data_IF_211979997592
#
_entry.id   IF_211979997592
#
_cell.length_a   1.000
_cell.length_b   1.000
_cell.length_c   1.000
_cell.angle_alpha   90.00
_cell.angle_beta   90.00
_cell.angle_gamma   90.00
#
_symmetry.space_group_name_H-M   'P 1'
#
loop_
_entity.id
_entity.type
_entity.pdbx_description
1 polymer ?
#
# COMPACT_ATOMS: atom_id res chain seq x y z
N UNK A 1 -5.07 -52.77 -17.77
CA UNK A 1 -4.98 -51.54 -16.63
C UNK A 1 -6.36 -50.71 -17.72
N UNK A 2 -6.97 -49.94 -17.14
CA UNK A 2 -7.85 -48.62 -17.89
C UNK A 2 -6.60 -47.88 -18.05
N UNK A 3 -6.91 -46.95 -19.25
CA UNK A 3 -5.88 -45.53 -19.35
C UNK A 3 -6.67 -44.93 -18.30
N UNK A 4 -6.16 -43.78 -17.84
CA UNK A 4 -6.17 -42.75 -16.89
C UNK A 4 -7.22 -41.89 -17.61
N UNK A 5 -7.09 -41.46 -18.90
CA UNK A 5 -8.02 -41.44 -20.00
C UNK A 5 -9.52 -41.86 -20.88
N UNK A 6 -9.58 -42.85 -19.97
CA UNK A 6 -10.67 -43.91 -21.02
C UNK A 6 -11.90 -43.06 -19.82
N UNK A 7 -11.72 -42.65 -19.02
CA UNK A 7 -12.88 -42.08 -17.87
C UNK A 7 -12.24 -40.47 -17.83
N UNK A 8 -11.74 -40.15 -18.84
CA UNK A 8 -11.03 -38.47 -18.50
C UNK A 8 -12.60 -37.78 -18.56
N UNK A 9 -13.51 -37.55 -19.20
CA UNK A 9 -14.98 -37.23 -19.56
C UNK A 9 -15.69 -36.88 -17.95
N UNK A 10 -15.64 -38.12 -17.51
CA UNK A 10 -15.87 -38.19 -16.02
C UNK A 10 -15.23 -37.82 -15.07
N UNK A 11 -14.07 -37.87 -14.95
CA UNK A 11 -13.38 -37.24 -13.57
C UNK A 11 -13.34 -35.80 -14.50
N UNK A 12 -13.67 -35.31 -15.31
CA UNK A 12 -13.71 -33.22 -15.81
C UNK A 12 -15.10 -33.11 -15.30
N UNK A 13 -16.11 -33.86 -15.46
CA UNK A 13 -17.48 -33.55 -14.91
C UNK A 13 -17.79 -33.59 -13.71
N UNK A 14 -16.71 -33.60 -13.03
CA UNK A 14 -16.64 -33.89 -10.88
C UNK A 14 -15.79 -32.24 -10.98
N UNK A 15 -16.90 -31.36 -10.00
CA UNK A 15 -15.90 -30.50 -9.43
C UNK A 15 -14.01 -30.52 -9.24
N UNK A 16 -13.92 -29.59 -9.17
CA UNK A 16 -11.91 -29.94 -8.85
C UNK A 16 -11.53 -30.22 -7.21
N UNK A 17 -11.50 -31.34 -7.13
CA UNK A 17 -11.04 -31.72 -5.95
C UNK A 17 -9.35 -31.70 -5.30
N UNK A 18 -9.73 -29.72 -4.81
CA UNK A 18 -8.22 -29.46 -4.70
C UNK A 18 -7.85 -30.34 -2.94
N UNK A 19 -6.52 -30.63 -2.48
CA UNK A 19 -6.59 -31.37 -1.52
C UNK A 19 -6.41 -29.97 -0.34
N UNK A 20 -6.69 -30.08 0.82
CA UNK A 20 -6.19 -28.91 1.61
C UNK A 20 -4.85 -28.80 1.83
N UNK A 21 -4.12 -29.42 1.41
CA UNK A 21 -2.62 -29.49 1.46
C UNK A 21 -1.82 -28.70 0.10
N UNK A 22 -3.09 -29.40 -1.10
CA UNK A 22 -2.47 -28.14 -2.89
C UNK A 22 -3.10 -26.55 -1.86
N UNK A 23 -3.69 -26.42 -1.58
CA UNK A 23 -4.72 -25.18 -0.78
C UNK A 23 -3.34 -24.15 -0.06
N UNK A 24 -2.76 -24.60 0.57
CA UNK A 24 -1.96 -24.10 1.81
C UNK A 24 -0.69 -24.21 0.87
N UNK A 25 -0.06 -25.11 -0.05
CA UNK A 25 0.87 -24.66 -0.62
C UNK A 25 0.84 -23.43 -1.78
N UNK A 26 -0.41 -23.43 -2.17
CA UNK A 26 -0.45 -22.35 -3.35
C UNK A 26 -0.49 -21.02 -2.24
N UNK A 27 -1.28 -20.98 -1.18
CA UNK A 27 -0.92 -19.92 -0.29
C UNK A 27 0.38 -19.81 0.57
N UNK A 28 1.28 -20.25 0.56
CA UNK A 28 2.10 -20.00 0.99
C UNK A 28 3.44 -18.71 1.12
N UNK A 29 2.98 -18.00 -0.43
CA UNK A 29 4.11 -16.82 -0.44
C UNK A 29 2.89 -15.62 0.63
N UNK A 30 1.38 -15.82 0.44
CA UNK A 30 0.84 -14.72 1.20
C UNK A 30 0.63 -15.49 2.83
N UNK A 31 0.99 -16.92 3.39
CA UNK A 31 1.43 -16.98 4.69
C UNK A 31 2.79 -16.59 5.14
N UNK A 32 3.72 -16.10 4.43
CA UNK A 32 4.87 -16.05 4.56
C UNK A 32 4.82 -14.64 4.98
N UNK A 33 4.27 -13.94 4.22
CA UNK A 33 4.43 -12.21 4.00
C UNK A 33 3.41 -11.38 5.45
N UNK A 34 2.20 -12.38 5.67
CA UNK A 34 1.49 -12.31 6.76
C UNK A 34 1.99 -12.54 7.88
N UNK A 35 2.64 -13.62 8.21
CA UNK A 35 3.00 -14.08 9.69
C UNK A 35 4.05 -13.29 10.10
N UNK A 36 4.92 -12.07 9.33
CA UNK A 36 5.80 -11.50 9.64
C UNK A 36 5.16 -10.12 10.58
N UNK A 37 5.42 -9.93 11.81
CA UNK A 37 4.85 -8.86 12.62
C UNK A 37 5.24 -7.21 11.60
N UNK A 38 4.09 -6.91 11.85
CA UNK A 38 3.85 -5.48 11.52
C UNK A 38 3.78 -4.22 12.38
N UNK A 39 3.88 -2.80 11.87
CA UNK A 39 3.40 -2.06 12.95
C UNK A 39 2.05 -1.94 13.15
N UNK A 40 1.16 -2.88 12.23
CA UNK A 40 -0.80 -2.92 12.11
C UNK A 40 -0.81 -1.99 11.99
N UNK A 41 -0.66 -0.60 11.36
CA UNK A 41 -1.13 0.50 11.06
C UNK A 41 -2.87 0.35 10.14
N UNK A 42 -2.80 -0.76 9.52
CA UNK A 42 -4.78 -0.48 8.90
C UNK A 42 -5.43 -0.82 9.79
N UNK A 43 -5.06 -2.14 10.52
CA UNK A 43 -6.05 -2.81 11.24
C UNK A 43 -6.33 -1.43 12.44
N UNK A 44 -5.44 -0.63 12.93
CA UNK A 44 -5.74 0.19 13.99
C UNK A 44 -6.45 1.77 13.29
N UNK A 45 -6.15 1.80 11.70
CA UNK A 45 -6.97 2.81 11.39
C UNK A 45 -8.53 2.23 11.02
N UNK A 46 -8.52 0.89 11.58
CA UNK A 46 -9.91 0.83 10.42
C UNK A 46 -10.49 0.89 12.26
N UNK A 47 -10.05 0.00 13.36
CA UNK A 47 -10.48 0.54 14.47
C UNK A 47 -10.83 1.93 14.78
N UNK A 48 -9.53 2.62 14.49
CA UNK A 48 -10.35 4.38 14.96
C UNK A 48 -11.59 4.74 13.67
N UNK A 49 -11.61 4.24 12.92
CA UNK A 49 -12.55 4.49 12.47
C UNK A 49 -14.42 4.13 12.58
N UNK A 50 -13.75 3.04 12.88
CA UNK A 50 -15.37 2.52 13.34
C UNK A 50 -15.91 2.94 14.62
N UNK A 51 -14.78 3.79 15.45
CA UNK A 51 -15.42 4.51 16.61
C UNK A 51 -16.28 5.51 16.59
N UNK A 52 -16.12 6.15 14.91
CA UNK A 52 -17.09 7.02 14.39
C UNK A 52 -18.35 6.77 13.80
N UNK A 53 -17.98 4.99 12.65
CA UNK A 53 -19.11 4.36 11.95
C UNK A 53 -19.99 3.28 12.72
N UNK A 54 -19.17 2.73 13.78
CA UNK A 54 -20.28 1.71 14.55
C UNK A 54 -20.74 0.50 13.33
N UNK A 55 -19.28 -0.04 12.41
CA UNK A 55 -19.79 -1.21 11.59
C UNK A 55 -20.60 -2.12 12.29
N UNK A 56 -21.06 -2.99 12.14
CA UNK A 56 -21.74 -4.42 13.03
C UNK A 56 -20.36 -5.17 13.01
N UNK A 57 -20.10 -6.09 13.76
CA UNK A 57 -18.88 -6.72 14.21
C UNK A 57 -18.73 -7.99 13.44
N UNK A 58 -19.67 -8.66 12.90
CA UNK A 58 -19.50 -9.84 11.84
C UNK A 58 -19.38 -8.75 10.61
N UNK A 59 -19.88 -7.92 9.76
CA UNK A 59 -19.43 -7.24 8.77
C UNK A 59 -17.77 -6.84 8.76
N UNK A 60 -17.73 -6.21 10.00
CA UNK A 60 -16.40 -5.51 10.13
C UNK A 60 -15.04 -6.32 10.21
N UNK A 61 -15.37 -7.60 10.45
CA UNK A 61 -14.13 -8.50 10.91
C UNK A 61 -14.39 -9.27 9.26
N UNK A 62 -15.05 -9.10 8.37
CA UNK A 62 -14.68 -9.59 6.93
C UNK A 62 -14.27 -8.52 6.29
N UNK A 63 -14.71 -6.98 6.21
CA UNK A 63 -14.04 -5.77 6.20
C UNK A 63 -12.81 -6.16 6.21
N UNK A 64 -12.18 -6.39 7.84
CA UNK A 64 -10.73 -6.54 8.01
C UNK A 64 -10.19 -7.55 7.43
N UNK A 65 -10.56 -8.72 6.86
CA UNK A 65 -10.15 -10.12 6.43
C UNK A 65 -9.77 -9.40 4.64
N UNK A 66 -11.07 -8.84 4.22
CA UNK A 66 -10.91 -8.57 2.40
C UNK A 66 -9.57 -7.00 2.21
N UNK A 67 -9.94 -6.08 3.24
CA UNK A 67 -8.26 -5.15 3.31
C UNK A 67 -6.94 -6.23 3.77
N UNK A 68 -7.06 -7.07 4.52
CA UNK A 68 -5.65 -7.30 5.03
C UNK A 68 -5.27 -8.26 3.61
N UNK A 69 -6.11 -8.89 2.66
CA UNK A 69 -5.90 -10.19 1.79
C UNK A 69 -5.88 -8.93 0.85
N UNK A 70 -6.30 -8.30 0.16
CA UNK A 70 -6.22 -7.08 -1.33
C UNK A 70 -4.50 -6.36 -0.69
N UNK A 71 -4.54 -6.26 0.87
CA UNK A 71 -2.91 -5.53 0.65
C UNK A 71 -1.84 -6.40 1.04
N UNK A 72 -2.05 -7.55 0.73
CA UNK A 72 -1.02 -8.66 1.32
C UNK A 72 -0.64 -9.10 -0.11
N UNK A 73 -1.77 -9.13 -0.98
CA UNK A 73 -1.40 -9.72 -2.58
C UNK A 73 -0.80 -8.34 -2.90
N UNK A 74 -1.36 -7.21 -2.89
CA UNK A 74 -0.69 -5.63 -3.55
C UNK A 74 0.83 -5.53 -3.12
N UNK A 75 1.16 -6.32 -2.14
CA UNK A 75 2.90 -5.90 -1.12
C UNK A 75 3.56 -7.25 -2.13
N UNK A 76 2.88 -8.25 -2.39
CA UNK A 76 3.98 -9.31 -3.00
C UNK A 76 4.00 -9.09 -4.39
N UNK A 77 2.96 -8.62 -4.96
CA UNK A 77 3.38 -7.85 -6.41
C UNK A 77 4.18 -6.40 -6.59
N UNK A 78 4.07 -5.96 -5.99
CA UNK A 78 5.07 -4.86 -5.63
C UNK A 78 6.29 -4.58 -5.36
N UNK A 79 6.78 -6.10 -4.28
CA UNK A 79 8.05 -6.21 -4.28
C UNK A 79 8.65 -6.86 -5.73
N UNK A 80 7.77 -7.44 -6.65
CA UNK A 80 8.21 -8.35 -7.85
C UNK A 80 8.31 -6.83 -8.62
N UNK A 81 7.31 -5.85 -8.91
CA UNK A 81 7.64 -4.77 -9.80
C UNK A 81 8.35 -3.86 -9.33
N UNK A 82 9.21 -4.00 -8.49
CA UNK A 82 10.14 -2.89 -7.92
C UNK A 82 11.43 -3.89 -7.43
N UNK A 83 11.91 -4.85 -7.69
CA UNK A 83 13.14 -5.90 -7.40
C UNK A 83 13.61 -6.15 -6.19
N UNK A 84 12.44 -5.49 -5.35
CA UNK A 84 12.48 -5.41 -3.45
C UNK A 84 13.34 -6.64 -2.92
N UNK A 85 14.51 -6.49 -2.29
CA UNK A 85 15.09 -7.17 -1.60
C UNK A 85 14.71 -7.48 -0.34
N UNK A 86 14.04 -6.92 0.81
CA UNK A 86 13.72 -6.87 2.05
C UNK A 86 12.76 -6.27 2.16
N UNK A 87 11.43 -7.48 2.67
CA UNK A 87 10.47 -6.79 3.41
C UNK A 87 9.99 -6.76 5.24
N UNK A 88 10.38 -5.81 6.04
CA UNK A 88 10.07 -6.06 7.33
C UNK A 88 10.92 -7.02 7.52
N UNK A 89 12.52 -6.34 7.09
CA UNK A 89 13.58 -6.72 7.75
C UNK A 89 13.87 -8.66 7.00
N UNK A 90 13.01 -9.17 6.19
CA UNK A 90 12.92 -10.61 5.91
C UNK A 90 13.22 -10.69 4.30
N UNK A 91 14.20 -11.67 3.76
CA UNK A 91 13.64 -11.43 2.27
C UNK A 91 12.47 -11.34 1.69
N UNK A 92 11.77 -10.58 0.60
CA UNK A 92 10.49 -10.90 0.30
C UNK A 92 10.27 -12.10 -0.83
N UNK A 93 9.19 -12.49 -0.89
CA UNK A 93 8.69 -13.65 -0.97
C UNK A 93 8.93 -14.43 -2.58
N UNK A 94 9.35 -13.34 -3.26
CA UNK A 94 9.56 -13.75 -4.64
C UNK A 94 11.14 -14.23 -4.85
N UNK A 95 11.77 -14.37 -3.88
CA UNK A 95 13.32 -14.22 -4.27
C UNK A 95 12.97 -16.04 -2.72
N UNK A 96 12.31 -15.76 -2.48
CA UNK A 96 11.98 -17.66 -2.13
C UNK A 96 11.55 -18.32 -2.87
N UNK A 97 10.10 -17.71 -3.08
CA UNK A 97 9.24 -19.00 -3.91
C UNK A 97 9.47 -18.73 -5.43
N UNK A 98 10.11 -17.92 -5.62
CA UNK A 98 9.92 -17.19 -7.14
C UNK A 98 8.85 -16.62 -7.51
N UNK A 99 9.12 -15.73 -8.37
CA UNK A 99 8.27 -14.80 -9.16
C UNK A 99 7.13 -15.43 -9.63
N UNK A 100 6.88 -16.63 -10.80
CA UNK A 100 5.58 -16.91 -11.05
C UNK A 100 4.79 -17.56 -10.07
N UNK A 101 5.61 -18.12 -8.65
CA UNK A 101 4.19 -18.37 -7.63
C UNK A 101 4.41 -17.60 -7.21
N UNK A 102 4.99 -16.23 -6.65
CA UNK A 102 4.28 -15.33 -6.03
C UNK A 102 3.24 -14.38 -6.55
N UNK A 103 3.50 -14.14 -8.46
CA UNK A 103 2.31 -13.76 -8.72
C UNK A 103 1.21 -14.53 -9.01
N UNK A 104 1.32 -15.90 -8.69
CA UNK A 104 -0.35 -16.65 -8.98
C UNK A 104 -1.03 -16.42 -7.71
N UNK A 105 0.12 -16.45 -7.02
CA UNK A 105 -0.63 -16.34 -4.97
C UNK A 105 -1.38 -15.12 -4.74
N UNK A 106 -0.45 -13.94 -5.49
CA UNK A 106 -1.39 -12.82 -4.97
C UNK A 106 -2.74 -12.78 -6.19
N UNK A 107 -2.39 -12.97 -6.79
CA UNK A 107 -3.93 -13.02 -7.63
C UNK A 107 -5.18 -13.92 -7.24
N UNK A 108 -4.05 -15.14 -6.38
CA UNK A 108 -5.24 -16.17 -6.02
C UNK A 108 -6.21 -15.36 -4.70
N UNK A 109 -4.83 -14.73 -4.34
CA UNK A 109 -5.59 -13.95 -3.07
C UNK A 109 -6.36 -12.78 -3.13
N UNK A 110 -6.64 -12.37 -4.43
CA UNK A 110 -7.50 -11.24 -5.04
C UNK A 110 -8.72 -11.62 -5.12
N UNK A 111 -8.67 -12.85 -5.39
CA UNK A 111 -9.91 -13.55 -5.83
C UNK A 111 -11.04 -14.07 -4.65
N UNK A 112 -9.92 -14.63 -3.80
CA UNK A 112 -10.44 -15.25 -2.31
C UNK A 112 -11.22 -14.12 -1.76
N UNK A 113 -10.72 -12.83 -1.89
CA UNK A 113 -11.09 -11.71 -0.77
C UNK A 113 -12.32 -11.27 -1.82
N UNK A 114 -12.31 -11.23 -3.31
CA UNK A 114 -13.83 -11.13 -3.72
C UNK A 114 -14.64 -12.78 -3.22
N UNK A 115 -14.23 -13.64 -2.95
CA UNK A 115 -15.53 -14.71 -2.48
C UNK A 115 -15.81 -13.85 -0.91
N UNK A 116 -15.01 -13.12 0.19
CA UNK A 116 -15.34 -12.97 1.13
C UNK A 116 -16.19 -11.56 0.71
N UNK A 117 -16.27 -10.73 0.01
CA UNK A 117 -16.88 -9.60 -0.51
C UNK A 117 -17.87 -9.86 -0.55
N UNK A 118 -18.54 -11.35 -1.51
CA UNK A 118 -20.10 -11.59 -1.83
C UNK A 118 -20.72 -12.05 -0.44
N UNK A 119 -19.96 -12.53 0.65
CA UNK A 119 -20.61 -13.00 2.01
C UNK A 119 -20.76 -11.56 2.46
N UNK A 120 -19.90 -10.15 2.71
CA UNK A 120 -20.59 -8.83 3.13
C UNK A 120 -21.99 -8.14 1.73
N UNK A 121 -21.64 -8.80 1.03
CA UNK A 121 -23.05 -8.55 -0.25
C UNK A 121 -24.25 -8.92 0.72
N UNK A 122 -24.18 -10.34 0.86
CA UNK A 122 -25.38 -10.62 1.49
C UNK A 122 -26.07 -9.97 2.84
N UNK A 123 -25.19 -9.90 3.78
CA UNK A 123 -25.16 -9.69 5.16
C UNK A 123 -25.49 -8.14 4.80
N UNK A 124 -25.10 -7.14 3.87
CA UNK A 124 -25.28 -6.03 3.43
C UNK A 124 -26.50 -5.34 3.02
N UNK A 125 -26.84 -6.50 2.13
CA UNK A 125 -28.72 -6.33 1.79
C UNK A 125 -29.49 -6.93 2.35
N UNK A 126 -29.25 -7.53 2.93
CA UNK A 126 -30.59 -7.63 4.50
C UNK A 126 -30.70 -6.41 5.66
N UNK A 127 -29.44 -5.14 5.58
CA UNK A 127 -29.56 -4.57 6.45
C UNK A 127 -29.62 -2.93 5.78
N UNK A 128 -29.25 -3.01 5.43
CA UNK A 128 -29.38 -1.47 4.41
C UNK A 128 -28.48 -1.35 3.04
N UNK A 129 -28.73 -1.58 1.40
CA UNK A 129 -28.02 -1.03 0.10
C UNK A 129 -27.46 -0.07 -0.54
N UNK A 130 -26.75 1.12 0.74
CA UNK A 130 -26.35 2.25 0.10
C UNK A 130 -25.99 2.78 -0.70
N UNK A 131 -24.58 1.43 -1.05
CA UNK A 131 -23.78 1.31 -1.93
C UNK A 131 -22.90 -0.49 -2.35
N UNK A 132 -23.40 -0.31 -3.64
CA UNK A 132 -22.25 -2.12 -3.92
C UNK A 132 -20.99 -2.44 -3.43
N UNK A 133 -20.79 -3.13 -2.51
CA UNK A 133 -19.58 -3.04 -1.64
C UNK A 133 -18.98 -3.79 -3.01
N UNK A 134 -18.65 -4.52 -4.03
CA UNK A 134 -18.56 -4.98 -4.86
C UNK A 134 -17.96 -4.04 -6.01
N UNK A 135 -18.95 -2.85 -6.44
CA UNK A 135 -18.94 -1.73 -7.06
C UNK A 135 -16.99 -1.31 -6.37
N UNK A 136 -17.45 -0.34 -5.13
CA UNK A 136 -16.83 0.19 -4.05
C UNK A 136 -15.19 -0.82 -4.48
N UNK A 137 -15.05 -1.89 -4.18
CA UNK A 137 -13.51 -2.37 -4.38
C UNK A 137 -13.03 -2.35 -5.77
N UNK A 138 -13.94 -2.56 -6.78
CA UNK A 138 -13.81 -3.00 -8.31
C UNK A 138 -12.67 -1.73 -8.57
N UNK A 139 -13.78 -0.44 -8.14
CA UNK A 139 -13.62 1.10 -8.73
C UNK A 139 -12.06 1.51 -7.76
N UNK A 140 -11.92 1.33 -6.27
CA UNK A 140 -10.59 1.48 -6.51
C UNK A 140 -9.52 0.62 -6.18
N UNK A 141 -9.95 -0.89 -6.63
CA UNK A 141 -8.06 -1.25 -7.14
C UNK A 141 -8.54 -0.71 -8.42
N UNK A 142 -8.70 -0.17 -8.86
CA UNK A 142 -8.56 0.48 -10.43
C UNK A 142 -7.56 2.14 -10.14
N UNK A 143 -7.99 2.26 -9.57
CA UNK A 143 -7.40 3.26 -8.67
C UNK A 143 -5.87 3.05 -8.51
N UNK A 144 -5.81 1.71 -7.50
CA UNK A 144 -4.58 1.26 -6.96
C UNK A 144 -3.60 0.74 -8.22
N UNK A 145 -4.46 -0.03 -9.23
CA UNK A 145 -3.60 0.22 -10.55
C UNK A 145 -3.12 1.22 -11.23
N UNK A 146 -4.13 2.35 -11.74
CA UNK A 146 -3.76 3.37 -12.01
C UNK A 146 -2.30 4.24 -11.46
N UNK A 147 -2.80 4.48 -10.25
CA UNK A 147 -1.51 5.01 -9.44
C UNK A 147 0.10 4.08 -9.79
N UNK A 148 0.22 2.85 -9.62
CA UNK A 148 1.10 1.85 -9.57
C UNK A 148 1.80 2.12 -10.98
N UNK A 149 0.56 2.15 -12.12
CA UNK A 149 1.36 1.99 -13.30
C UNK A 149 1.45 3.29 -13.51
N UNK A 150 1.06 4.71 -13.04
CA UNK A 150 2.28 5.75 -13.28
C UNK A 150 3.05 5.98 -12.45
N UNK A 151 3.34 4.87 -11.02
CA UNK A 151 4.93 5.11 -10.33
C UNK A 151 5.75 4.43 -11.67
N UNK A 152 5.23 3.27 -11.91
CA UNK A 152 5.73 1.87 -12.99
C UNK A 152 6.37 2.96 -14.40
N UNK A 153 5.61 3.59 -14.95
CA UNK A 153 5.77 4.57 -15.99
C UNK A 153 6.67 5.37 -16.00
N UNK A 154 6.78 6.34 -14.86
CA UNK A 154 7.72 7.73 -14.44
C UNK A 154 8.70 6.98 -14.26
N UNK A 155 9.19 6.35 -13.51
CA UNK A 155 10.35 5.04 -12.92
C UNK A 155 11.22 4.74 -14.91
N UNK A 156 10.25 4.04 -15.59
CA UNK A 156 11.05 3.17 -15.97
C UNK A 156 11.23 3.90 -17.78
N UNK A 157 10.68 5.13 -18.11
CA UNK A 157 10.35 6.01 -19.09
C UNK A 157 11.19 7.00 -18.80
N UNK A 158 11.78 7.22 -17.32
CA UNK A 158 12.95 8.24 -17.00
C UNK A 158 11.89 9.63 -16.79
N UNK A 159 10.83 9.79 -16.63
CA UNK A 159 10.06 10.89 -16.70
C UNK A 159 9.26 11.07 -15.48
N UNK A 160 10.38 12.25 -14.86
CA UNK A 160 9.93 12.79 -13.34
C UNK A 160 8.64 13.67 -13.64
N UNK A 161 7.83 13.19 -12.51
CA UNK A 161 6.55 13.70 -12.49
C UNK A 161 6.19 15.37 -11.71
N UNK A 162 5.48 16.34 -12.18
CA UNK A 162 5.20 17.20 -11.42
C UNK A 162 4.94 17.07 -9.60
N UNK A 163 5.03 18.07 -9.00
CA UNK A 163 4.57 17.50 -7.67
C UNK A 163 2.92 17.13 -7.58
N UNK A 164 1.75 17.95 -8.40
CA UNK A 164 0.70 18.02 -8.22
C UNK A 164 0.47 16.22 -8.76
N UNK A 165 0.86 16.00 -9.99
CA UNK A 165 0.76 14.62 -10.50
C UNK A 165 1.14 13.17 -9.49
N UNK A 166 2.29 13.29 -8.91
CA UNK A 166 2.81 13.16 -7.53
C UNK A 166 1.39 12.54 -7.06
N UNK A 167 1.11 13.60 -6.46
CA UNK A 167 0.42 13.65 -5.21
C UNK A 167 -0.70 12.52 -5.74
N UNK A 168 -1.39 12.87 -7.15
CA UNK A 168 -2.38 12.62 -7.67
C UNK A 168 -2.49 10.68 -7.84
N UNK A 169 -1.47 10.19 -8.50
CA UNK A 169 -0.76 8.89 -8.21
C UNK A 169 -0.71 8.04 -6.69
N UNK A 170 -0.17 9.26 -6.08
CA UNK A 170 -0.12 8.79 -4.85
C UNK A 170 -1.42 8.29 -3.71
N UNK A 171 -2.24 9.19 -3.91
CA UNK A 171 -3.88 8.99 -3.91
C UNK A 171 -4.68 8.44 -3.92
N UNK A 172 -3.92 7.75 -5.35
CA UNK A 172 -5.04 6.31 -6.33
C UNK A 172 -3.80 5.04 -5.76
N UNK A 173 -2.66 4.92 -5.82
CA UNK A 173 -1.52 3.64 -5.25
C UNK A 173 -1.87 3.69 -3.83
N UNK A 174 -1.15 4.52 -2.85
CA UNK A 174 -1.58 4.24 -1.06
C UNK A 174 -3.59 4.43 -0.79
N UNK A 175 -3.80 5.79 -1.51
CA UNK A 175 -5.34 6.04 -1.36
C UNK A 175 -6.01 5.17 -1.39
N UNK A 176 -6.27 4.36 -2.68
CA UNK A 176 -7.04 3.80 -2.95
C UNK A 176 -7.29 2.22 -2.33
N UNK A 177 -5.96 1.69 -1.04
CA UNK A 177 -6.21 0.58 -0.71
C UNK A 177 -6.99 1.10 0.88
N UNK A 178 -6.57 2.72 1.37
CA UNK A 178 -7.82 3.07 2.28
C UNK A 178 -8.80 3.10 2.09
N UNK A 179 -8.97 3.66 0.85
CA UNK A 179 -10.70 4.08 0.49
C UNK A 179 -11.24 2.97 0.56
N UNK A 180 -10.77 1.74 0.15
CA UNK A 180 -11.54 0.19 0.34
C UNK A 180 -12.12 -0.18 1.77
N UNK A 181 -11.39 0.61 2.79
CA UNK A 181 -11.79 0.10 4.10
C UNK A 181 -12.42 0.53 4.45
N UNK A 182 -12.29 2.43 4.13
CA UNK A 182 -13.31 3.27 4.36
C UNK A 182 -14.18 3.64 4.07
N UNK A 183 -14.06 2.90 2.78
CA UNK A 183 -16.09 3.24 1.85
C UNK A 183 -16.55 2.09 2.01
N UNK A 184 -15.87 0.71 2.70
CA UNK A 184 -16.30 -0.56 3.00
C UNK A 184 -17.27 -0.13 4.37
N UNK A 185 -16.88 0.48 5.47
CA UNK A 185 -17.19 0.82 6.38
C UNK A 185 -18.37 1.84 6.68
N UNK A 186 -18.37 2.62 5.78
CA UNK A 186 -19.07 3.73 5.10
C UNK A 186 -20.82 3.10 4.41
N UNK A 187 -20.24 2.16 3.79
CA UNK A 187 -21.46 1.16 3.39
C UNK A 187 -21.84 0.61 4.66
N UNK A 188 -21.43 -0.11 5.62
CA UNK A 188 -21.85 -0.83 6.23
C UNK A 188 -22.12 -0.49 8.29
N UNK A 189 -21.78 1.21 8.13
CA UNK A 189 -21.58 1.75 9.27
C UNK A 189 -23.37 2.20 9.55
N UNK A 190 -23.73 2.02 10.93
CA UNK A 190 -24.71 2.46 11.87
C UNK A 190 -24.95 3.77 12.18
N UNK A 191 -24.05 4.46 12.53
CA UNK A 191 -23.79 6.18 13.34
C UNK A 191 -23.04 6.77 11.93
N UNK A 192 -23.46 8.09 11.82
CA UNK A 192 -22.55 8.86 11.32
C UNK A 192 -22.31 9.19 9.54
N UNK A 193 -23.87 8.20 9.09
CA UNK A 193 -24.08 7.66 7.77
C UNK A 193 -23.90 8.78 6.37
N UNK A 194 -24.17 9.70 6.73
CA UNK A 194 -24.05 11.35 6.21
C UNK A 194 -22.75 11.48 6.05
N UNK A 195 -21.58 11.19 6.84
CA UNK A 195 -20.31 11.87 6.88
C UNK A 195 -19.37 11.42 5.81
N UNK A 196 -18.82 11.66 5.26
CA UNK A 196 -18.01 11.38 4.31
C UNK A 196 -16.36 11.31 4.75
N UNK A 197 -16.14 10.20 5.32
CA UNK A 197 -14.84 10.15 5.20
C UNK A 197 -13.57 9.73 4.44
N UNK A 198 -13.97 10.16 3.12
CA UNK A 198 -12.56 9.86 2.13
C UNK A 198 -11.66 10.71 2.29
N UNK A 199 -12.44 12.50 1.95
CA UNK A 199 -11.02 13.31 2.34
C UNK A 199 -10.06 12.92 3.63
N UNK A 200 -10.74 12.53 4.44
CA UNK A 200 -9.05 12.44 5.85
C UNK A 200 -8.64 11.11 5.81
N UNK A 201 -9.06 10.17 4.94
CA UNK A 201 -8.43 8.82 4.56
C UNK A 201 -7.66 9.52 3.31
N UNK A 202 -7.66 10.38 2.63
CA UNK A 202 -6.89 10.83 1.37
C UNK A 202 -5.95 11.54 2.09
N UNK A 203 -6.22 12.04 3.11
CA UNK A 203 -5.05 13.34 3.49
C UNK A 203 -3.91 12.04 4.45
N UNK A 204 -4.55 10.95 4.88
CA UNK A 204 -3.54 10.02 5.92
C UNK A 204 -2.94 9.40 4.43
N UNK A 205 -3.19 9.11 3.65
CA UNK A 205 -3.01 8.41 2.93
C UNK A 205 -1.78 9.06 1.95
N UNK A 206 -1.87 10.19 1.73
CA UNK A 206 -0.69 11.18 1.00
C UNK A 206 0.74 11.25 2.27
N UNK A 207 -0.09 12.30 3.25
CA UNK A 207 1.17 12.06 4.47
C UNK A 207 2.05 10.43 4.88
N UNK A 208 1.17 8.94 4.58
CA UNK A 208 1.88 8.26 4.61
C UNK A 208 2.81 8.03 3.66
N UNK A 209 2.67 8.07 2.68
CA UNK A 209 3.14 7.81 1.08
C UNK A 209 4.54 8.79 1.35
N UNK A 210 4.33 10.08 1.12
CA UNK A 210 5.51 11.06 1.48
C UNK A 210 6.31 10.85 2.67
N UNK A 211 5.88 10.41 4.06
CA UNK A 211 6.90 9.73 4.98
C UNK A 211 7.37 8.54 4.26
N UNK A 212 6.89 7.39 3.86
CA UNK A 212 7.78 6.21 3.55
C UNK A 212 8.90 6.61 2.51
N UNK A 213 8.34 7.78 1.66
CA UNK A 213 9.51 8.56 0.84
C UNK A 213 10.70 9.04 1.55
N UNK A 214 10.18 9.90 2.56
CA UNK A 214 11.71 10.62 3.63
C UNK A 214 11.76 9.07 3.93
N UNK A 215 11.55 8.68 5.05
CA UNK A 215 12.07 7.51 5.50
C UNK A 215 12.52 6.57 4.99
N UNK A 216 12.75 6.07 3.42
CA UNK A 216 13.27 4.75 2.83
C UNK A 216 14.79 6.33 2.81
N UNK A 217 14.83 7.05 2.22
CA UNK A 217 16.51 7.65 2.16
C UNK A 217 16.99 7.84 3.48
N UNK A 218 16.27 8.41 4.60
CA UNK A 218 16.52 9.02 6.13
C UNK A 218 16.98 8.28 7.23
N UNK A 219 16.40 6.81 7.17
CA UNK A 219 15.82 5.94 8.38
C UNK A 219 16.80 4.79 8.21
N UNK A 220 17.50 4.75 9.80
CA UNK A 220 18.12 3.99 9.76
C UNK A 220 17.48 2.19 10.09
N UNK A 221 16.36 2.15 10.81
CA UNK A 221 15.05 1.24 10.83
C UNK A 221 14.99 0.93 9.34
N UNK A 222 14.39 1.78 8.75
CA UNK A 222 14.15 1.33 7.21
C UNK A 222 15.19 0.87 6.14
N UNK A 223 16.77 0.97 6.45
CA UNK A 223 17.20 0.33 5.99
C UNK A 223 17.39 -1.14 6.36
N UNK A 224 17.41 -1.20 7.89
CA UNK A 224 17.54 -2.26 8.03
C UNK A 224 16.14 -3.35 7.97
N UNK A 225 15.02 -3.01 7.88
CA UNK A 225 13.98 -3.62 7.26
C UNK A 225 13.29 -3.79 5.82
N UNK A 226 14.12 -2.84 4.81
CA UNK A 226 13.57 -2.73 3.59
C UNK A 226 15.43 -2.23 2.45
N UNK A 227 16.37 -2.02 2.84
CA UNK A 227 17.88 -1.90 2.29
C UNK A 227 17.98 -0.50 2.16
N UNK A 228 19.03 -0.25 2.17
CA UNK A 228 19.53 1.13 2.04
C UNK A 228 19.30 1.97 0.68
N UNK A 229 18.41 2.82 0.81
CA UNK A 229 17.79 3.33 0.28
C UNK A 229 17.40 3.32 -1.22
N UNK A 230 16.33 1.87 -0.61
CA UNK A 230 16.12 1.25 -1.93
C UNK A 230 15.47 1.92 -3.13
N UNK A 231 14.48 3.02 -2.80
CA UNK A 231 13.88 4.45 -4.00
C UNK A 231 15.18 4.64 -5.42
N UNK A 232 16.56 4.76 -4.79
CA UNK A 232 17.47 4.73 -5.46
C UNK A 232 17.46 3.34 -6.63
N UNK A 233 17.96 2.38 -6.16
CA UNK A 233 17.69 1.46 -6.43
C UNK A 233 16.84 1.22 -7.70
N UNK A 234 15.88 1.22 -7.07
CA UNK A 234 14.49 0.73 -8.32
C UNK A 234 14.44 2.13 -8.95
N UNK A 235 15.06 3.14 -8.80
CA UNK A 235 15.26 4.48 -9.66
C UNK A 235 13.56 5.42 -9.55
N UNK A 236 13.17 4.96 -8.62
CA UNK A 236 11.30 5.44 -8.47
C UNK A 236 11.98 7.21 -7.91
N UNK A 237 10.88 7.95 -8.64
CA UNK A 237 10.75 9.25 -8.31
C UNK A 237 9.78 9.43 -7.24
N UNK A 238 11.00 9.10 -5.81
CA UNK A 238 10.29 9.31 -4.64
C UNK A 238 9.96 11.23 -3.95
N UNK A 239 9.17 11.62 -3.27
CA UNK A 239 8.82 13.01 -3.02
C UNK A 239 10.04 13.88 -3.06
N UNK A 240 10.96 13.01 -2.08
CA UNK A 240 12.19 14.34 -2.18
C UNK A 240 13.03 14.14 -3.64
N UNK A 241 13.32 13.40 -4.07
CA UNK A 241 13.74 12.99 -5.25
C UNK A 241 12.89 14.00 -6.52
N UNK A 242 11.75 14.01 -6.50
CA UNK A 242 10.81 14.65 -7.78
C UNK A 242 11.56 16.54 -7.36
N UNK A 243 11.57 17.00 -5.52
CA UNK A 243 11.55 17.86 -5.50
C UNK A 243 12.99 18.60 -6.26
N UNK A 244 14.22 17.42 -5.74
CA UNK A 244 15.46 17.76 -5.51
C UNK A 244 15.72 18.27 -7.52
N UNK A 245 15.24 17.42 -8.18
CA UNK A 245 15.25 17.32 -10.07
C UNK A 245 14.94 18.80 -10.42
N UNK A 246 13.61 19.28 -9.51
CA UNK A 246 12.43 20.60 -10.14
C UNK A 246 13.27 21.52 -9.19
N UNK A 247 14.08 21.65 -8.68
CA UNK A 247 14.54 22.57 -7.49
C UNK A 247 15.94 22.79 -8.65
N UNK A 248 16.42 22.34 -9.07
CA UNK A 248 17.14 22.57 -9.93
C UNK A 248 17.28 21.81 -11.45
N UNK A 249 16.11 21.78 -12.65
CA UNK A 249 16.25 21.52 -13.88
C UNK A 249 17.47 21.33 -14.44
N UNK A 250 18.42 22.23 -14.62
CA UNK A 250 19.69 22.27 -15.12
C UNK A 250 21.19 21.16 -14.71
N UNK A 251 20.51 20.35 -13.54
CA UNK A 251 21.79 19.39 -13.13
C UNK A 251 20.87 18.29 -12.95
N UNK A 252 20.92 17.38 -13.79
CA UNK A 252 20.98 15.83 -14.67
C UNK A 252 21.50 14.64 -13.55
N UNK A 253 22.28 15.60 -12.13
CA UNK A 253 22.75 14.66 -11.03
C UNK A 253 22.08 13.31 -10.18
N UNK A 254 20.93 13.60 -9.90
CA UNK A 254 20.14 12.93 -9.30
C UNK A 254 19.12 12.14 -10.41
N UNK A 255 18.55 12.78 -11.96
CA UNK A 255 18.09 11.68 -12.34
C UNK A 255 19.00 10.48 -13.20
N UNK A 256 20.48 11.23 -13.22
CA UNK A 256 21.53 9.85 -13.94
C UNK A 256 22.20 9.22 -12.80
N UNK A 257 21.64 9.53 -11.60
CA UNK A 257 21.94 8.21 -10.76
C UNK A 257 20.35 7.18 -10.62
N UNK A 258 19.59 8.21 -10.88
CA UNK A 258 18.12 6.67 -10.98
C UNK A 258 18.48 5.87 -12.05
N UNK A 259 18.50 6.35 -13.18
CA UNK A 259 18.82 6.03 -14.33
C UNK A 259 19.86 4.48 -14.28
N UNK A 260 21.22 4.29 -13.38
CA UNK A 260 21.75 3.84 -13.16
C UNK A 260 21.18 2.83 -12.31
N UNK A 261 19.90 2.66 -11.38
CA UNK A 261 19.90 1.84 -10.32
C UNK A 261 20.73 1.37 -9.42
N UNK A 262 21.52 1.93 -8.68
CA UNK A 262 22.33 1.68 -8.30
C UNK A 262 22.34 0.97 -6.52
N UNK A 263 23.20 -0.07 -7.00
CA UNK A 263 23.29 -1.27 -5.66
C UNK A 263 24.11 -0.89 -5.24
N UNK A 264 25.05 -0.31 -5.09
CA UNK A 264 25.81 -0.11 -4.40
C UNK A 264 25.71 1.06 -3.69
N UNK A 265 26.24 1.73 -1.98
CA UNK A 265 26.28 2.46 -1.20
C UNK A 265 26.70 3.75 -2.17
N UNK A 266 27.78 4.06 -3.02
CA UNK A 266 28.37 5.18 -3.11
C UNK A 266 26.98 6.03 -4.00
N UNK A 267 26.61 5.44 -4.86
CA UNK A 267 25.82 6.67 -5.80
C UNK A 267 24.84 6.81 -5.03
N UNK A 268 24.31 5.90 -4.15
CA UNK A 268 22.98 6.30 -3.34
C UNK A 268 23.62 7.39 -2.07
N UNK A 269 24.74 7.36 -1.52
CA UNK A 269 25.15 8.56 -0.06
C UNK A 269 25.61 9.71 -1.53
N UNK A 270 26.17 10.03 -2.16
CA UNK A 270 26.21 10.80 -3.47
C UNK A 270 24.69 11.63 -3.64
N UNK A 271 23.51 10.58 -4.07
CA UNK A 271 22.39 11.38 -4.32
C UNK A 271 21.95 12.10 -2.89
N UNK A 272 21.94 11.13 -1.58
CA UNK A 272 21.37 11.87 -0.51
C UNK A 272 22.10 12.76 -0.03
N UNK A 273 23.09 13.02 -0.28
CA UNK A 273 24.12 14.41 -0.03
C UNK A 273 23.75 15.40 -0.65
N UNK A 274 23.60 15.17 -1.77
CA UNK A 274 23.04 16.19 -2.93
C UNK A 274 21.59 16.88 -2.52
N UNK A 275 20.78 15.94 -2.20
CA UNK A 275 18.98 16.17 -1.52
C UNK A 275 19.39 16.72 -0.13
N UNK A 276 20.24 16.46 0.42
CA UNK A 276 20.39 17.21 1.63
C UNK A 276 21.12 18.62 1.74
N UNK A 277 21.92 18.43 0.66
CA UNK A 277 23.13 19.74 1.23
C UNK A 277 22.60 21.08 -0.05
N UNK A 278 22.38 20.38 -1.48
CA UNK A 278 22.37 21.47 -2.35
C UNK A 278 20.77 21.72 -2.78
N UNK A 279 19.76 21.25 -2.53
CA UNK A 279 18.39 21.15 -2.93
C UNK A 279 17.75 21.39 -1.72
N UNK A 280 18.07 20.83 -0.70
CA UNK A 280 17.54 21.25 0.62
C UNK A 280 15.93 20.21 0.64
N UNK A 281 15.76 19.29 0.03
CA UNK A 281 14.76 18.69 -0.71
C UNK A 281 14.55 17.37 0.32
N UNK A 282 15.12 17.34 1.64
CA UNK A 282 14.59 16.77 3.19
C UNK A 282 13.91 18.01 3.90
N UNK A 283 14.65 18.92 3.84
CA UNK A 283 13.98 20.08 4.81
C UNK A 283 12.52 20.82 4.27
N UNK A 284 12.83 20.59 2.67
CA UNK A 284 11.24 20.64 2.07
C UNK A 284 9.87 19.86 2.38
N UNK A 285 10.44 18.25 2.36
CA UNK A 285 9.79 17.12 2.40
C UNK A 285 9.22 16.78 3.85
N UNK A 286 10.19 17.51 4.98
CA UNK A 286 9.35 17.66 6.35
C UNK A 286 8.09 19.00 6.94
N UNK A 287 8.43 19.88 6.20
CA UNK A 287 7.68 20.72 5.80
C UNK A 287 6.30 20.71 5.40
N UNK A 288 6.07 19.74 4.51
CA UNK A 288 5.60 19.25 3.53
C UNK A 288 4.57 18.35 4.91
N UNK A 289 5.20 17.61 5.30
CA UNK A 289 4.61 16.88 6.19
C UNK A 289 3.98 16.96 7.11
N UNK A 290 5.00 18.23 8.28
CA UNK A 290 4.18 19.05 8.95
C UNK A 290 2.92 19.82 9.04
N UNK A 291 2.70 20.29 7.64
CA UNK A 291 1.61 20.79 7.14
C UNK A 291 0.53 19.68 7.02
N UNK A 292 0.90 18.70 6.67
CA UNK A 292 -0.12 17.49 6.06
C UNK A 292 -0.69 16.74 7.57
N UNK A 293 0.21 16.66 8.73
CA UNK A 293 0.20 16.26 10.02
C UNK A 293 -1.17 17.29 10.30
N UNK A 294 -0.86 18.63 10.71
CA UNK A 294 -1.73 19.61 11.16
C UNK A 294 -3.10 19.77 10.07
N UNK A 295 -3.01 19.51 8.73
CA UNK A 295 -4.25 19.79 8.30
C UNK A 295 -4.94 18.09 8.77
N UNK A 296 -4.38 17.05 9.06
CA UNK A 296 -5.07 15.66 9.32
C UNK A 296 -5.81 15.78 10.58
N UNK A 297 -5.03 16.53 11.60
CA UNK A 297 -5.20 16.94 13.40
C UNK A 297 -6.37 17.60 13.12
N UNK A 298 -6.38 18.76 12.36
CA UNK A 298 -8.04 19.70 12.05
C UNK A 298 -9.05 18.88 11.62
N UNK A 299 -8.70 18.42 10.69
CA UNK A 299 -9.76 17.59 9.92
C UNK A 299 -10.39 16.66 11.00
N UNK A 300 -9.13 15.70 12.12
CA UNK A 300 -9.70 14.88 12.81
C UNK A 300 -11.00 15.73 14.07
N UNK A 301 -10.74 16.76 14.16
CA UNK A 301 -11.20 17.86 15.61
C UNK A 301 -12.66 18.23 14.80
N UNK A 302 -12.62 18.82 13.44
CA UNK A 302 -13.61 19.14 12.84
C UNK A 302 -14.92 18.09 12.41
N UNK A 303 -14.03 16.95 12.55
CA UNK A 303 -15.33 15.30 12.69
C UNK A 303 -15.64 15.00 13.67
N UNK A 304 -15.28 16.28 14.75
CA UNK A 304 -15.65 15.67 16.10
C UNK A 304 -14.60 14.94 17.24
N UNK A 305 -13.48 14.63 16.98
CA UNK A 305 -12.05 14.32 17.05
C UNK A 305 -12.48 12.63 17.21
N UNK A 306 -11.37 12.04 16.89
CA UNK A 306 -10.93 10.52 17.66
C UNK A 306 -9.43 10.54 17.99
N UNK A 307 -9.38 9.94 18.99
CA UNK A 307 -8.08 9.60 19.90
C UNK A 307 -7.26 8.50 19.53
N UNK A 308 -7.96 7.25 18.34
CA UNK A 308 -7.44 6.52 17.60
C UNK A 308 -6.85 6.94 16.69
N UNK A 309 -7.11 7.85 15.72
CA UNK A 309 -6.52 8.36 14.86
C UNK A 309 -5.32 9.33 15.55
N UNK A 310 -5.76 10.40 16.10
CA UNK A 310 -4.63 10.92 16.62
C UNK A 310 -3.17 10.18 17.38
N UNK A 311 -3.49 9.06 18.17
CA UNK A 311 -2.45 8.42 18.22
C UNK A 311 -1.83 7.40 16.98
N UNK A 312 -2.47 7.38 16.15
CA UNK A 312 -1.38 7.29 14.86
C UNK A 312 -0.74 8.11 14.38
N UNK A 313 -1.53 9.08 13.98
CA UNK A 313 -0.86 10.19 13.76
C UNK A 313 0.97 10.62 14.82
N UNK A 314 0.21 10.16 16.10
CA UNK A 314 1.35 10.90 17.20
C UNK A 314 2.67 9.17 16.68
N UNK A 315 1.89 8.19 16.54
CA UNK A 315 3.30 6.83 16.07
C UNK A 315 3.25 7.20 14.69
N UNK A 316 2.99 8.04 13.57
CA UNK A 316 3.75 8.50 12.43
C UNK A 316 4.71 9.63 12.46
N UNK A 317 4.33 10.72 13.35
CA UNK A 317 5.24 11.55 13.12
C UNK A 317 6.59 11.27 13.32
N UNK A 318 6.89 12.40 12.15
CA UNK A 318 8.30 11.98 11.88
C UNK A 318 9.50 13.13 12.77
N UNK A 319 10.41 12.59 13.71
CA UNK A 319 10.72 13.49 14.71
C UNK A 319 11.87 13.34 13.60
N UNK A 320 12.35 14.77 13.40
CA UNK A 320 13.57 15.41 12.98
C UNK A 320 15.23 15.02 13.60
N UNK A 321 14.90 14.69 14.91
CA UNK A 321 16.17 14.70 15.64
C UNK A 321 16.89 13.16 15.39
N UNK A 322 15.81 12.10 14.97
CA UNK A 322 15.65 10.82 14.55
C UNK A 322 15.98 10.50 13.30
N UNK A 323 15.86 11.30 12.49
CA UNK A 323 17.12 11.37 11.11
C UNK A 323 18.27 11.15 10.86
N UNK A 324 18.71 10.28 10.04
CA UNK A 324 20.27 10.47 9.57
C UNK A 324 21.41 11.65 8.69
#
# INVERSE_FOLDING_TARGET
MMSSYDNIFKMLSSDPNLTARNEAALLEPFTYITSQPGKEIRTKLIDAFNTWMNVPTDQLQIIKRVVNMLHAASLLVDDIQDDSQLRRGNPVAHKIYGVPQTINTANYVCFIAFKELFALREKNAAVCPREAVDAIVAEELLCLHRGQGLDILWRDSLHCPEEEEYIGMVNDKTGGMLRIGVRLMMACCTTNIDVDYVPIGNLIAVYFQIRDDLMNLQSQEYNDNKGFAEDLTEGKFSFPVIHSIHANMEDTRVLNVLQRRPTTPTLKKHAISYLKNQTKSFDYTLSVLENLEAQTREEIQRLGGNPGLEKIMDILHVDPAKLS
#
